data_IF_806731531940
#
_entry.id   IF_806731531940
#
_cell.length_a   1.000
_cell.length_b   1.000
_cell.length_c   1.000
_cell.angle_alpha   90.00
_cell.angle_beta   90.00
_cell.angle_gamma   90.00
#
_symmetry.space_group_name_H-M   'P 1'
#
loop_
_entity.id
_entity.type
_entity.pdbx_description
1 polymer ?
#
# COMPACT_ATOMS: atom_id res chain seq x y z
N UNK A 1 11.92 1.71 9.82
CA UNK A 1 11.28 0.90 8.47
C UNK A 1 9.94 1.65 7.98
N UNK A 2 9.87 2.86 8.52
CA UNK A 2 8.58 3.47 7.87
C UNK A 2 8.07 4.20 6.82
N UNK A 3 8.85 3.64 5.93
CA UNK A 3 9.18 4.40 4.11
C UNK A 3 8.46 3.55 3.49
N UNK A 4 8.22 2.01 3.29
CA UNK A 4 7.73 1.38 2.12
C UNK A 4 6.75 2.74 1.22
N UNK A 5 5.64 3.24 2.11
CA UNK A 5 4.37 4.17 1.34
C UNK A 5 5.13 5.00 0.61
N UNK A 6 6.05 5.63 0.77
CA UNK A 6 6.73 6.97 0.20
C UNK A 6 8.03 6.15 -0.88
N UNK A 7 8.47 4.81 -0.31
CA UNK A 7 9.96 4.48 -1.10
C UNK A 7 9.86 4.25 -2.72
N UNK A 8 8.25 3.18 -2.50
CA UNK A 8 7.57 2.88 -3.75
C UNK A 8 7.40 3.54 -4.62
N UNK A 9 6.35 5.11 -4.27
CA UNK A 9 6.05 5.98 -4.80
C UNK A 9 7.49 7.18 -5.43
N UNK A 10 8.47 7.28 -4.41
CA UNK A 10 9.68 7.90 -4.73
C UNK A 10 10.59 7.11 -5.77
N UNK A 11 10.60 5.39 -5.72
CA UNK A 11 11.04 4.67 -6.85
C UNK A 11 10.61 5.23 -8.24
N UNK A 12 9.00 5.24 -8.01
CA UNK A 12 8.05 5.36 -9.17
C UNK A 12 8.50 6.53 -9.86
N UNK A 13 8.41 7.71 -9.44
CA UNK A 13 8.56 8.64 -9.29
C UNK A 13 10.34 9.07 -10.12
N UNK A 14 11.31 8.48 -9.44
CA UNK A 14 12.45 8.45 -9.73
C UNK A 14 13.05 8.10 -11.49
N UNK A 15 12.20 6.68 -11.46
CA UNK A 15 11.99 5.82 -12.81
C UNK A 15 11.82 6.58 -13.97
N UNK A 16 11.19 7.69 -13.41
CA UNK A 16 11.01 8.49 -14.98
C UNK A 16 12.17 9.29 -15.50
N UNK A 17 13.42 9.24 -14.46
CA UNK A 17 14.48 9.73 -14.86
C UNK A 17 15.66 8.93 -15.06
N UNK A 18 15.99 7.41 -14.62
CA UNK A 18 16.31 6.23 -14.52
C UNK A 18 16.27 5.25 -15.59
N UNK A 19 17.37 5.01 -16.74
CA UNK A 19 17.34 3.96 -17.65
C UNK A 19 17.00 2.33 -16.96
N UNK A 20 16.06 1.80 -17.07
CA UNK A 20 16.24 0.68 -16.79
C UNK A 20 14.92 -0.16 -16.10
N UNK A 21 14.43 -1.45 -16.32
CA UNK A 21 13.07 -2.05 -16.16
C UNK A 21 12.57 -1.59 -14.35
N UNK A 22 11.49 -0.80 -14.05
CA UNK A 22 11.01 -0.62 -13.04
C UNK A 22 10.42 -1.80 -12.33
N UNK A 23 11.53 -2.07 -11.37
CA UNK A 23 11.31 -3.61 -10.57
C UNK A 23 11.11 -3.40 -9.13
N UNK A 24 9.71 -2.99 -8.80
CA UNK A 24 9.42 -2.63 -7.24
C UNK A 24 9.25 -3.64 -6.42
N UNK A 25 9.76 -4.82 -6.94
CA UNK A 25 9.70 -6.34 -6.10
C UNK A 25 8.50 -6.82 -5.40
N UNK A 26 6.88 -5.95 -6.24
CA UNK A 26 5.85 -6.62 -5.85
C UNK A 26 4.98 -6.79 -7.22
N UNK A 27 4.30 -8.43 -7.13
CA UNK A 27 3.38 -8.56 -7.83
C UNK A 27 2.57 -6.95 -8.28
N UNK A 28 1.26 -7.45 -8.80
CA UNK A 28 0.61 -6.72 -9.17
C UNK A 28 -0.86 -6.38 -8.45
N UNK A 29 -0.75 -7.69 -7.48
CA UNK A 29 -1.78 -7.89 -6.14
C UNK A 29 -1.60 -7.07 -5.39
N UNK A 30 -0.36 -7.20 -4.93
CA UNK A 30 0.38 -6.65 -3.94
C UNK A 30 0.37 -5.04 -3.74
N UNK A 31 1.11 -4.30 -5.51
CA UNK A 31 0.61 -3.44 -5.84
C UNK A 31 -0.95 -2.70 -5.42
N UNK A 32 -1.83 -3.37 -6.18
CA UNK A 32 -3.24 -3.08 -5.74
C UNK A 32 -3.46 -2.75 -4.21
N UNK A 33 -2.79 -3.87 -3.54
CA UNK A 33 -3.20 -3.65 -2.12
C UNK A 33 -2.81 -2.41 -1.41
N UNK A 34 -1.71 -1.97 -1.62
CA UNK A 34 -0.61 -0.79 -0.94
C UNK A 34 -1.51 -0.07 -1.40
N UNK A 35 -1.72 0.60 -2.90
CA UNK A 35 -2.71 1.71 -3.27
C UNK A 35 -4.02 1.71 -2.53
N UNK A 36 -5.13 0.62 -2.22
CA UNK A 36 -6.25 0.55 -1.33
C UNK A 36 -5.88 0.66 0.04
N UNK A 37 -4.58 0.37 0.47
CA UNK A 37 -4.04 0.69 2.00
C UNK A 37 -4.01 2.23 2.04
N UNK A 38 -3.05 2.54 0.99
CA UNK A 38 -3.42 4.28 1.07
C UNK A 38 -4.42 5.03 0.99
N UNK A 39 -5.10 4.74 0.20
CA UNK A 39 -6.45 5.56 -0.29
C UNK A 39 -7.38 5.29 0.89
N UNK A 40 -7.16 4.19 1.56
CA UNK A 40 -8.30 3.73 3.25
C UNK A 40 -8.02 4.61 4.07
N UNK A 41 -6.61 4.97 4.04
CA UNK A 41 -5.85 5.49 5.35
C UNK A 41 -5.59 6.87 5.17
N UNK A 42 -6.18 7.47 4.28
CA UNK A 42 -6.09 9.07 3.71
C UNK A 42 -7.96 9.12 4.18
N UNK A 43 -8.36 8.56 3.62
CA UNK A 43 -10.07 8.48 3.91
C UNK A 43 -10.20 8.19 5.68
N UNK A 44 -9.76 7.66 6.06
CA UNK A 44 -9.92 7.44 7.90
C UNK A 44 -9.33 7.98 8.62
N UNK A 45 -8.17 8.96 7.95
CA UNK A 45 -7.14 9.47 8.88
C UNK A 45 -7.08 10.51 8.90
N UNK A 46 -7.27 11.25 7.77
CA UNK A 46 -7.41 12.60 7.50
C UNK A 46 -8.67 13.50 7.90
N UNK A 47 -10.32 13.07 8.46
CA UNK A 47 -10.67 13.97 8.78
C UNK A 47 -10.55 13.54 10.73
N UNK A 48 -9.87 12.85 11.17
CA UNK A 48 -9.41 13.32 12.25
C UNK A 48 -10.56 11.90 13.15
N UNK A 49 -11.33 11.44 12.86
CA UNK A 49 -12.49 10.64 13.70
C UNK A 49 -12.08 9.16 13.15
N UNK A 50 -11.76 8.35 14.45
CA UNK A 50 -11.42 6.79 13.77
C UNK A 50 -12.51 5.81 14.65
N UNK A 51 -13.52 5.12 14.00
CA UNK A 51 -14.40 4.62 14.32
C UNK A 51 -14.05 2.79 14.23
N UNK A 52 -14.83 2.20 15.19
CA UNK A 52 -14.74 0.77 15.07
C UNK A 52 -14.84 0.33 13.70
N UNK A 53 -15.23 0.70 13.16
CA UNK A 53 -15.44 -0.38 11.31
C UNK A 53 -14.79 0.51 10.75
N UNK A 54 -14.14 1.26 10.61
CA UNK A 54 -13.01 1.61 10.12
C UNK A 54 -11.41 1.25 10.32
N UNK A 55 -11.08 0.86 11.57
CA UNK A 55 -10.43 -0.08 12.04
C UNK A 55 -10.45 -1.47 11.37
N UNK A 56 -11.88 -2.15 11.49
CA UNK A 56 -12.08 -3.59 10.87
C UNK A 56 -11.59 -3.20 9.29
N UNK A 57 -11.80 -2.16 8.98
CA UNK A 57 -11.37 -2.22 7.49
C UNK A 57 -10.16 -2.26 7.06
N UNK A 58 -9.36 -1.78 7.70
CA UNK A 58 -7.52 -1.56 8.16
C UNK A 58 -7.17 -3.00 8.29
N UNK A 59 -7.65 -3.73 9.23
CA UNK A 59 -7.51 -5.60 9.81
C UNK A 59 -7.69 -6.25 8.30
N UNK A 60 -8.98 -5.70 7.56
CA UNK A 60 -9.19 -6.29 6.86
C UNK A 60 -8.00 -6.61 5.45
N UNK A 61 -7.94 -5.90 5.18
CA UNK A 61 -6.79 -5.41 4.40
C UNK A 61 -5.44 -5.91 4.66
N UNK A 62 -5.24 -5.45 5.48
CA UNK A 62 -3.73 -5.97 6.67
C UNK A 62 -4.29 -8.09 6.14
N UNK A 63 -5.08 -8.33 6.75
CA UNK A 63 -5.48 -9.67 6.47
C UNK A 63 -5.30 -10.38 5.17
N UNK A 64 -6.39 -9.55 3.97
CA UNK A 64 -5.86 -9.96 2.69
C UNK A 64 -4.65 -10.06 1.99
N UNK A 65 -3.69 -8.83 2.37
CA UNK A 65 -2.44 -8.71 2.19
C UNK A 65 -1.72 -10.17 2.60
N UNK A 66 -1.67 -10.32 4.28
CA UNK A 66 -0.93 -11.18 4.25
C UNK A 66 -1.26 -12.94 4.11
N UNK A 67 -2.82 -12.67 3.51
CA UNK A 67 -3.33 -14.20 3.05
C UNK A 67 -2.59 -14.09 1.67
N UNK A 68 -2.26 -13.20 0.71
CA UNK A 68 -2.13 -13.52 -0.66
C UNK A 68 -0.23 -13.27 -0.45
N UNK A 69 0.11 -12.72 0.10
CA UNK A 69 1.49 -12.68 0.27
C UNK A 69 2.29 -14.31 0.87
N UNK A 70 1.05 -14.77 1.49
CA UNK A 70 1.65 -16.46 1.81
C UNK A 70 0.98 -17.29 1.08
N UNK A 71 -0.26 -17.27 0.54
CA UNK A 71 -0.98 -18.09 -1.21
C UNK A 71 -0.82 -17.35 -2.09
N UNK A 72 0.04 -16.93 -2.23
CA UNK A 72 0.16 -16.11 -4.08
C UNK A 72 -0.65 -16.85 -4.94
#
# INVERSE_FOLDING_TARGET
MASIGLTIPAIALASLWLSGPLLLGLSATHLVLLVLTVAVSVLTVVPGRATLLQGEVHLVLLAAYIFLAVMP
#
